data_IF_803813578759
#
_entry.id   IF_803813578759
#
_cell.length_a   1.000
_cell.length_b   1.000
_cell.length_c   1.000
_cell.angle_alpha   90.00
_cell.angle_beta   90.00
_cell.angle_gamma   90.00
#
_symmetry.space_group_name_H-M   'P 1'
#
loop_
_entity.id
_entity.type
_entity.pdbx_description
1 polymer ?
#
# COMPACT_ATOMS: atom_id res chain seq x y z
N UNK A 1 2.42 -7.84 -21.91
CA UNK A 1 2.73 -7.60 -20.31
C UNK A 1 3.90 -7.60 -20.15
N UNK A 2 4.18 -6.25 -18.77
CA UNK A 2 4.87 -6.23 -18.22
C UNK A 2 5.92 -7.21 -17.87
N UNK A 3 7.25 -6.96 -17.88
CA UNK A 3 7.66 -8.28 -17.25
C UNK A 3 8.59 -7.02 -16.56
N UNK A 4 8.95 -7.44 -14.93
CA UNK A 4 9.44 -6.56 -14.31
C UNK A 4 10.54 -7.76 -13.54
N UNK A 5 11.50 -6.93 -13.21
CA UNK A 5 13.18 -7.45 -12.72
C UNK A 5 12.98 -8.05 -11.25
N UNK A 6 12.47 -9.38 -10.84
CA UNK A 6 12.66 -9.16 -9.19
C UNK A 6 13.49 -8.80 -8.04
N UNK A 7 15.02 -8.36 -8.73
CA UNK A 7 16.15 -7.70 -7.85
C UNK A 7 15.36 -6.03 -7.26
N UNK A 8 15.06 -5.29 -8.80
CA UNK A 8 14.78 -4.07 -8.76
C UNK A 8 13.56 -3.63 -8.47
N UNK A 9 12.38 -4.64 -8.32
CA UNK A 9 11.11 -4.42 -7.89
C UNK A 9 10.32 -4.54 -6.73
N UNK A 10 9.55 -4.03 -6.10
CA UNK A 10 9.12 -4.47 -4.48
C UNK A 10 7.59 -4.28 -4.67
N UNK A 11 7.26 -4.94 -4.25
CA UNK A 11 5.39 -4.93 -3.62
C UNK A 11 5.65 -4.50 -2.29
N UNK A 12 4.45 -3.12 -2.05
CA UNK A 12 4.05 -2.52 -1.40
C UNK A 12 2.57 -2.43 -0.79
N UNK A 13 2.30 -3.00 0.34
CA UNK A 13 1.10 -3.31 0.43
C UNK A 13 0.51 -2.45 1.50
N UNK A 14 -0.48 -1.35 1.69
CA UNK A 14 -1.22 -0.53 2.45
C UNK A 14 -2.01 -1.08 3.41
N UNK A 15 -2.02 -0.86 4.33
CA UNK A 15 -2.63 -0.86 5.54
C UNK A 15 -3.52 -2.06 5.97
N UNK A 16 -3.26 -3.36 4.75
CA UNK A 16 -4.17 -4.66 5.29
C UNK A 16 -3.88 -5.15 6.57
N UNK A 17 -4.21 -4.32 7.50
CA UNK A 17 -3.98 -4.62 8.64
C UNK A 17 -6.02 -4.47 9.83
N UNK A 18 -5.90 -4.93 10.74
CA UNK A 18 -7.08 -5.33 11.71
C UNK A 18 -7.87 -4.51 11.40
N UNK A 19 -7.22 -3.34 11.93
CA UNK A 19 -8.38 -1.69 12.21
C UNK A 19 -8.35 -1.18 11.02
N UNK A 20 -7.73 -1.23 9.69
CA UNK A 20 -8.10 -0.64 8.39
C UNK A 20 -9.06 -1.75 7.60
N UNK A 21 -8.86 -3.23 7.50
CA UNK A 21 -9.98 -4.35 6.79
C UNK A 21 -11.64 -4.06 7.53
N UNK A 22 -11.56 -3.52 8.78
CA UNK A 22 -12.75 -3.80 9.42
C UNK A 22 -13.98 -2.68 8.41
N UNK A 23 -15.23 -3.16 7.83
CA UNK A 23 -16.40 -2.04 7.67
C UNK A 23 -16.62 -2.14 5.87
N UNK A 24 -17.59 -1.95 5.92
CA UNK A 24 -17.56 -1.91 4.38
C UNK A 24 -16.40 -1.10 3.47
N UNK A 25 -16.43 -1.75 2.34
CA UNK A 25 -15.33 -1.28 1.40
C UNK A 25 -15.95 -1.12 -0.15
N UNK A 26 -15.69 -0.72 -1.31
CA UNK A 26 -15.96 -0.34 -2.63
C UNK A 26 -14.97 0.52 -3.36
N UNK A 27 -15.11 -0.52 -4.76
CA UNK A 27 -15.51 -1.79 -5.51
C UNK A 27 -15.98 -3.15 -4.89
N UNK A 28 -14.67 -3.64 -4.21
CA UNK A 28 -14.50 -4.99 -3.29
C UNK A 28 -14.35 -5.14 -2.09
N UNK A 29 -15.12 -5.83 -1.27
CA UNK A 29 -14.24 -5.68 0.05
C UNK A 29 -13.69 -6.26 0.22
N UNK A 30 -12.81 -6.04 1.51
CA UNK A 30 -11.88 -5.74 1.99
C UNK A 30 -11.05 -7.07 2.28
N UNK A 31 -12.38 -8.30 2.41
CA UNK A 31 -11.54 -9.84 2.38
C UNK A 31 -11.30 -10.15 1.43
N UNK A 32 -11.82 -9.57 0.11
CA UNK A 32 -11.14 -9.58 -1.57
C UNK A 32 -9.99 -9.52 -1.59
N UNK A 33 -10.05 -8.32 -1.23
CA UNK A 33 -8.31 -7.47 -1.98
C UNK A 33 -7.05 -8.52 -0.57
N UNK A 34 -7.72 -8.75 0.58
CA UNK A 34 -6.84 -9.19 1.13
C UNK A 34 -6.27 -10.99 0.69
N UNK A 35 -7.24 -11.50 0.25
CA UNK A 35 -7.06 -13.05 -0.55
C UNK A 35 -5.96 -12.38 -1.63
N UNK A 36 -6.38 -11.49 -2.66
CA UNK A 36 -5.65 -11.27 -3.78
C UNK A 36 -4.35 -10.67 -3.53
N UNK A 37 -3.92 -10.03 -2.51
CA UNK A 37 -2.64 -9.26 -1.95
C UNK A 37 -1.72 -10.37 -1.13
N UNK A 38 -2.24 -11.82 -0.72
CA UNK A 38 -1.49 -12.33 -0.18
C UNK A 38 -1.25 -13.23 -1.42
N UNK A 39 -1.85 -13.26 -2.45
CA UNK A 39 -1.52 -13.92 -3.22
C UNK A 39 -0.32 -13.59 -4.36
N UNK A 40 -0.95 -12.02 -4.67
CA UNK A 40 0.20 -11.62 -5.08
C UNK A 40 1.39 -11.29 -4.33
N UNK A 41 1.63 -11.21 -2.93
CA UNK A 41 2.68 -11.10 -2.46
C UNK A 41 3.39 -13.06 -2.34
N UNK A 42 2.86 -13.79 -2.07
CA UNK A 42 3.36 -15.03 -2.61
C UNK A 42 4.05 -15.04 -3.73
N UNK A 43 3.64 -14.84 -4.71
CA UNK A 43 3.84 -14.47 -6.00
C UNK A 43 5.27 -13.92 -6.48
N UNK A 44 5.21 -12.41 -5.77
CA UNK A 44 6.36 -11.76 -5.50
C UNK A 44 7.96 -12.77 -4.90
N UNK A 45 7.77 -13.35 -3.35
CA UNK A 45 8.25 -14.01 -2.71
C UNK A 45 9.04 -15.31 -3.40
N UNK A 46 8.28 -15.86 -4.10
CA UNK A 46 8.59 -16.93 -5.00
C UNK A 46 9.48 -16.53 -6.06
N UNK A 47 9.48 -15.19 -6.40
CA UNK A 47 9.80 -14.62 -7.76
C UNK A 47 11.75 -14.09 -6.88
N UNK A 48 11.58 -14.06 -5.92
CA UNK A 48 12.94 -13.08 -5.19
C UNK A 48 12.66 -12.08 -4.78
N UNK A 49 11.46 -11.38 -5.48
CA UNK A 49 11.57 -9.84 -5.21
C UNK A 49 10.99 -9.75 -3.39
N UNK A 50 11.33 -7.80 -3.60
CA UNK A 50 10.89 -7.40 -2.41
C UNK A 50 9.75 -7.16 -2.32
N UNK A 51 9.19 -7.80 -0.98
CA UNK A 51 7.58 -7.66 0.04
C UNK A 51 7.41 -6.80 0.84
N UNK A 52 7.17 -5.28 0.76
CA UNK A 52 6.98 -4.54 2.06
C UNK A 52 5.54 -4.02 2.51
N UNK A 53 5.20 -4.58 3.66
CA UNK A 53 3.91 -3.93 4.33
C UNK A 53 3.57 -3.03 4.93
N UNK A 54 2.81 -2.43 5.04
CA UNK A 54 2.59 -0.84 5.59
C UNK A 54 1.61 -0.89 6.36
N UNK A 55 1.83 -0.69 7.68
CA UNK A 55 0.60 -0.28 8.21
C UNK A 55 0.63 0.82 8.94
N UNK A 56 -0.58 1.45 9.25
CA UNK A 56 -0.54 2.49 10.20
C UNK A 56 -1.34 2.78 11.50
N UNK A 57 -0.62 3.64 12.47
CA UNK A 57 -0.81 3.43 13.86
C UNK A 57 -0.62 4.78 15.05
N UNK A 58 -1.13 4.78 15.94
CA UNK A 58 -0.70 5.99 16.74
C UNK A 58 -0.60 5.42 18.04
N UNK A 59 0.74 5.47 18.77
CA UNK A 59 1.10 5.03 19.63
C UNK A 59 0.49 5.96 21.04
N UNK A 60 0.88 7.39 20.45
CA UNK A 60 0.33 8.34 21.78
C UNK A 60 -0.74 9.25 20.51
N UNK A 61 -0.63 10.60 21.47
CA UNK A 61 -1.44 11.25 21.18
C UNK A 61 -0.25 12.51 20.20
N UNK A 62 0.49 12.23 20.42
CA UNK A 62 2.12 12.67 19.21
C UNK A 62 1.95 12.50 17.87
N UNK A 63 1.60 10.76 17.59
CA UNK A 63 1.65 10.64 16.76
C UNK A 63 0.81 11.00 15.49
N UNK A 64 -0.61 11.60 16.36
CA UNK A 64 -1.52 11.86 15.37
C UNK A 64 -1.45 13.00 15.21
N UNK A 65 -1.51 13.79 13.19
CA UNK A 65 -1.64 14.39 13.18
C UNK A 65 -2.07 15.89 13.22
N UNK A 66 -1.87 16.73 13.74
CA UNK A 66 -3.13 17.93 13.96
C UNK A 66 -3.05 18.98 13.05
N UNK A 67 -4.25 18.99 12.73
CA UNK A 67 -4.93 20.05 11.56
C UNK A 67 -6.03 19.93 11.83
N UNK A 68 -6.76 21.27 11.73
CA UNK A 68 -7.84 21.84 11.45
C UNK A 68 -8.37 21.59 9.96
N UNK A 69 -9.21 20.46 9.84
CA UNK A 69 -10.21 19.91 8.39
C UNK A 69 -11.18 19.62 8.25
N UNK A 70 -12.22 20.05 7.56
CA UNK A 70 -13.53 20.39 7.19
C UNK A 70 -14.25 18.44 7.64
N UNK A 71 -12.99 17.69 7.30
CA UNK A 71 -13.55 16.15 7.84
C UNK A 71 -12.85 15.63 8.19
N UNK A 72 -12.56 15.20 9.65
CA UNK A 72 -11.59 14.47 10.27
C UNK A 72 -11.47 12.89 9.56
N UNK A 73 -10.57 12.37 9.43
CA UNK A 73 -10.55 10.93 9.53
C UNK A 73 -9.40 10.33 10.24
N UNK A 74 -8.94 10.80 10.60
CA UNK A 74 -7.83 10.47 11.71
C UNK A 74 -8.74 9.95 13.68
N UNK A 75 -8.30 8.73 13.76
CA UNK A 75 -8.54 9.22 15.31
C UNK A 75 -8.04 10.32 16.06
N UNK A 76 -9.12 10.60 17.27
CA UNK A 76 -8.93 11.67 17.84
C UNK A 76 -8.18 11.04 19.09
N UNK A 77 -7.63 10.02 19.43
CA UNK A 77 -6.86 9.49 20.81
C UNK A 77 -6.07 8.01 19.57
N UNK A 78 -5.00 7.63 20.63
CA UNK A 78 -4.01 6.37 20.12
C UNK A 78 -4.79 4.99 20.13
N UNK A 79 -4.81 4.44 19.14
CA UNK A 79 -5.20 3.28 18.47
C UNK A 79 -4.56 2.16 19.60
N UNK A 80 -5.46 0.85 19.36
CA UNK A 80 -4.98 -0.37 20.80
C UNK A 80 -3.77 -0.43 19.51
N UNK A 81 -3.15 -1.78 20.21
CA UNK A 81 -1.98 -2.51 19.82
C UNK A 81 -2.93 -3.33 18.42
N UNK A 82 -3.88 -3.83 18.86
CA UNK A 82 -4.24 -4.85 17.84
C UNK A 82 -4.76 -3.90 16.41
N UNK A 83 -4.71 -3.23 16.63
CA UNK A 83 -5.20 -1.54 15.40
C UNK A 83 -4.52 -2.10 14.22
N UNK A 84 -2.84 -2.27 14.67
CA UNK A 84 -1.55 -2.06 13.85
C UNK A 84 -1.47 -3.60 13.35
N UNK A 85 -1.96 -4.48 14.00
CA UNK A 85 -1.80 -5.94 13.73
C UNK A 85 -2.39 -6.36 12.04
N UNK A 86 -1.50 -7.08 11.11
CA UNK A 86 -1.55 -7.24 9.95
C UNK A 86 -2.37 -8.33 10.23
N UNK A 87 -3.23 -8.31 8.93
CA UNK A 87 -4.49 -9.73 8.90
C UNK A 87 -3.74 -10.98 8.93
N UNK A 88 -4.03 -11.75 9.77
CA UNK A 88 -3.06 -13.39 9.72
C UNK A 88 -3.28 -14.04 8.20
N UNK A 89 -1.44 -14.27 8.41
CA UNK A 89 -1.10 -14.86 7.27
C UNK A 89 -0.76 -13.72 6.14
N UNK A 90 -1.01 -12.70 6.32
CA UNK A 90 0.14 -12.02 5.42
C UNK A 90 1.19 -11.65 5.21
N UNK A 91 2.19 -11.75 6.82
CA UNK A 91 3.10 -11.28 6.69
C UNK A 91 4.20 -12.64 7.00
N UNK A 92 5.46 -12.53 6.44
CA UNK A 92 6.02 -13.93 6.59
C UNK A 92 7.80 -13.45 6.81
N UNK A 93 8.27 -14.16 6.92
CA UNK A 93 9.92 -14.24 7.18
C UNK A 93 10.00 -13.30 6.20
N UNK A 94 11.15 -12.45 6.34
CA UNK A 94 11.78 -12.02 5.37
C UNK A 94 11.26 -10.77 4.64
N UNK A 95 10.09 -10.49 4.87
CA UNK A 95 9.25 -9.04 4.69
C UNK A 95 9.95 -7.66 5.90
N UNK A 96 10.06 -6.81 4.78
CA UNK A 96 9.59 -5.73 5.95
C UNK A 96 8.96 -5.17 5.92
N UNK A 97 8.82 -4.38 7.58
CA UNK A 97 7.22 -3.84 7.74
C UNK A 97 7.87 -2.31 7.71
N UNK A 98 7.09 -1.05 7.87
CA UNK A 98 6.91 0.41 7.91
C UNK A 98 5.68 0.50 8.91
N UNK A 99 5.48 1.19 9.90
CA UNK A 99 5.16 1.96 10.07
C UNK A 99 4.70 3.20 9.95
N UNK A 100 3.75 3.79 10.04
CA UNK A 100 3.41 5.14 9.53
C UNK A 100 2.69 5.94 10.36
N UNK A 101 2.69 7.20 10.10
CA UNK A 101 1.69 7.97 11.28
C UNK A 101 0.41 9.06 10.27
N UNK A 102 1.08 8.61 9.01
CA UNK A 102 0.26 9.89 7.54
C UNK A 102 -0.13 8.88 6.49
N UNK A 103 -1.26 9.25 6.07
CA UNK A 103 -1.35 8.64 4.78
C UNK A 103 -0.79 8.19 3.80
N UNK A 104 0.33 8.58 3.22
CA UNK A 104 1.99 8.47 2.88
C UNK A 104 2.66 7.17 3.15
N UNK A 105 2.96 6.41 3.30
CA UNK A 105 4.03 5.37 3.30
C UNK A 105 6.08 6.09 3.20
N UNK A 106 5.78 7.28 2.26
CA UNK A 106 6.96 7.93 2.71
C UNK A 106 7.50 8.73 3.62
N UNK A 107 6.12 9.42 4.31
CA UNK A 107 6.23 10.73 4.71
C UNK A 107 6.50 10.36 6.40
N UNK A 108 7.40 10.75 6.95
CA UNK A 108 8.50 10.58 8.22
C UNK A 108 8.69 9.12 8.50
N UNK A 109 8.62 8.09 7.84
CA UNK A 109 9.23 6.24 7.43
C UNK A 109 10.90 6.54 6.95
N UNK A 110 11.30 5.19 7.15
CA UNK A 110 12.63 4.66 6.37
C UNK A 110 12.29 4.10 5.44
N UNK A 111 11.20 4.10 4.79
CA UNK A 111 10.96 3.24 3.71
C UNK A 111 11.61 3.62 2.12
N UNK A 112 11.85 5.18 1.91
CA UNK A 112 13.21 5.27 0.83
C UNK A 112 13.98 4.95 0.90
N UNK A 113 14.94 4.68 2.39
CA UNK A 113 15.80 4.50 2.63
C UNK A 113 15.97 3.16 2.55
N UNK A 114 15.30 2.04 2.60
CA UNK A 114 14.90 0.92 2.76
C UNK A 114 14.93 0.28 1.20
N UNK A 115 14.22 0.77 0.57
CA UNK A 115 13.91 0.81 -0.86
C UNK A 115 15.41 1.27 -1.65
N UNK A 116 15.99 2.09 -1.76
CA UNK A 116 17.43 2.57 -2.25
C UNK A 116 18.56 1.75 -1.90
N UNK A 117 18.59 1.46 -0.64
CA UNK A 117 19.59 0.76 -0.28
C UNK A 117 19.55 -1.04 -0.83
N UNK A 118 18.47 -1.71 -1.19
CA UNK A 118 18.29 -2.38 -2.32
C UNK A 118 18.54 -2.51 -3.96
N UNK A 119 18.97 -1.45 -4.38
CA UNK A 119 18.01 -0.79 -5.59
C UNK A 119 17.41 -1.15 -6.24
N UNK A 120 15.86 -0.84 -5.56
CA UNK A 120 14.75 -0.93 -5.87
C UNK A 120 14.73 0.74 -6.98
N UNK A 121 14.03 0.00 -8.22
CA UNK A 121 13.22 1.01 -9.09
C UNK A 121 11.95 1.12 -9.26
N UNK A 122 11.35 0.43 -8.87
CA UNK A 122 10.40 -0.27 -9.75
C UNK A 122 9.03 -0.23 -8.37
N UNK A 123 7.94 0.25 -8.13
CA UNK A 123 7.35 0.02 -6.86
C UNK A 123 5.91 -0.28 -6.97
N UNK A 124 5.26 -1.69 -6.69
CA UNK A 124 4.53 -2.10 -6.98
C UNK A 124 3.11 -2.03 -5.70
N UNK A 125 2.36 -1.15 -6.44
CA UNK A 125 1.41 -0.63 -5.31
C UNK A 125 -0.23 -1.48 -5.34
N UNK A 126 -0.56 -2.11 -3.82
CA UNK A 126 -1.91 -2.50 -3.44
C UNK A 126 -2.36 -2.22 -2.07
N UNK A 127 -3.37 -2.71 -2.12
CA UNK A 127 -4.21 -2.32 -0.39
C UNK A 127 -4.76 -1.11 -0.39
N UNK A 128 -5.45 -0.68 0.87
CA UNK A 128 -6.49 0.20 1.31
C UNK A 128 -6.04 1.24 1.81
N UNK A 129 -6.97 2.61 1.56
CA UNK A 129 -7.66 2.67 0.72
C UNK A 129 -7.07 3.22 -0.39
N UNK A 130 -6.97 3.22 -1.93
CA UNK A 130 -7.06 3.86 -2.82
C UNK A 130 -6.86 4.80 -3.21
N UNK A 131 -7.99 6.40 -2.70
CA UNK A 131 -7.65 7.17 -2.59
C UNK A 131 -6.76 8.03 -1.65
N UNK A 132 -6.71 7.21 -0.44
CA UNK A 132 -6.09 7.65 0.45
C UNK A 132 -4.66 7.39 0.78
N UNK A 133 -4.36 6.13 1.07
CA UNK A 133 -2.87 5.58 1.50
C UNK A 133 -2.12 5.15 0.40
N UNK A 134 -2.81 4.42 -0.44
CA UNK A 134 -2.23 4.23 -1.53
C UNK A 134 -1.89 5.42 -2.57
N UNK A 135 -3.02 6.25 -2.84
CA UNK A 135 -3.04 7.07 -3.66
C UNK A 135 -1.06 8.60 -2.93
N UNK A 136 -1.61 8.40 -1.94
CA UNK A 136 -0.50 9.32 -1.65
C UNK A 136 0.69 8.84 -1.39
N UNK A 137 0.86 7.10 -1.58
CA UNK A 137 2.07 6.57 -1.22
C UNK A 137 2.64 6.91 -2.97
N UNK A 138 1.32 6.61 -4.01
CA UNK A 138 2.01 6.59 -5.50
C UNK A 138 2.52 7.94 -5.56
N UNK A 139 2.08 9.06 -4.99
CA UNK A 139 2.31 10.83 -5.87
C UNK A 139 3.87 10.74 -5.27
N UNK A 140 3.67 10.48 -3.89
CA UNK A 140 5.26 10.52 -3.36
C UNK A 140 6.55 9.60 -4.00
N UNK A 141 5.99 8.45 -4.13
CA UNK A 141 7.24 7.09 -5.13
C UNK A 141 7.48 8.51 -6.36
N UNK A 142 6.30 8.46 -7.05
CA UNK A 142 6.49 9.41 -8.17
C UNK A 142 7.45 10.10 -8.08
N UNK A 143 7.14 11.28 -7.03
CA UNK A 143 8.00 12.74 -6.87
C UNK A 143 9.33 11.96 -6.59
N UNK A 144 9.84 11.02 -6.18
CA UNK A 144 10.87 10.24 -5.78
C UNK A 144 11.60 9.73 -6.78
N UNK A 145 11.20 9.88 -8.14
CA UNK A 145 11.81 9.20 -9.21
C UNK A 145 11.63 7.53 -9.48
N UNK A 146 10.65 6.84 -9.06
CA UNK A 146 10.18 5.45 -8.78
C UNK A 146 9.27 5.00 -9.98
N UNK A 147 9.52 3.90 -10.42
CA UNK A 147 8.50 3.34 -11.85
C UNK A 147 7.50 3.26 -10.40
N UNK A 148 6.23 3.48 -11.15
CA UNK A 148 5.20 3.01 -9.98
C UNK A 148 3.97 2.03 -11.01
N UNK A 149 3.20 1.19 -10.50
CA UNK A 149 2.60 0.19 -10.80
C UNK A 149 1.44 0.19 -9.91
N UNK A 150 0.39 0.51 -10.18
CA UNK A 150 -0.72 0.21 -9.33
C UNK A 150 -1.11 -0.66 -9.52
N UNK A 151 -1.69 -2.14 -8.78
CA UNK A 151 -2.21 -3.04 -8.93
C UNK A 151 -4.31 -3.22 -8.86
N UNK A 152 -4.34 -2.30 -9.65
CA UNK A 152 -6.10 -1.92 -9.48
C UNK A 152 -7.09 -3.12 -8.78
N UNK A 153 -6.93 -4.28 -8.90
CA UNK A 153 -7.80 -5.44 -8.28
C UNK A 153 -7.10 -5.98 -7.07
N UNK A 154 -5.93 -5.24 -6.89
CA UNK A 154 -5.44 -5.11 -5.44
C UNK A 154 -5.85 -4.30 -4.10
N UNK A 155 -6.33 -3.40 -4.87
CA UNK A 155 -7.18 -1.94 -4.11
C UNK A 155 -8.50 -1.88 -3.66
N UNK A 156 -9.10 -1.43 -2.72
CA UNK A 156 -10.09 -0.73 -2.77
C UNK A 156 -10.26 0.41 -1.81
N UNK A 157 -11.50 1.28 -1.65
CA UNK A 157 -12.00 1.91 -0.95
C UNK A 157 -12.87 2.44 -0.17
N UNK A 158 -13.14 3.39 0.05
CA UNK A 158 -14.62 3.00 1.13
C UNK A 158 -15.82 2.88 0.44
N UNK A 159 -15.81 3.79 -0.90
CA UNK A 159 -16.87 3.51 -1.86
C UNK A 159 -16.37 3.39 -3.42
N UNK A 160 -16.83 2.68 -4.52
CA UNK A 160 -16.29 2.60 -5.72
C UNK A 160 -16.74 3.89 -6.72
N UNK A 161 -17.06 4.82 -6.38
CA UNK A 161 -16.73 6.58 -6.72
C UNK A 161 -15.61 6.61 -6.47
N UNK A 162 -14.72 6.72 -5.37
CA UNK A 162 -14.12 7.16 -4.66
C UNK A 162 -12.74 6.44 -5.14
N UNK A 163 -12.53 5.15 -5.40
CA UNK A 163 -11.95 4.15 -5.85
C UNK A 163 -11.73 4.19 -7.56
N UNK A 164 -12.76 4.41 -8.04
CA UNK A 164 -12.60 4.89 -9.63
C UNK A 164 -12.04 5.85 -10.07
N UNK A 165 -12.42 7.08 -9.48
CA UNK A 165 -12.00 8.65 -9.48
C UNK A 165 -10.12 8.61 -9.70
N UNK A 166 -9.66 7.57 -8.86
CA UNK A 166 -8.70 7.75 -8.63
C UNK A 166 -7.42 6.52 -9.52
N UNK A 167 -8.24 5.36 -9.65
CA UNK A 167 -7.93 5.07 -11.09
C UNK A 167 -8.01 5.34 -12.22
N UNK A 168 -8.86 6.15 -12.37
CA UNK A 168 -9.18 6.51 -13.97
C UNK A 168 -8.88 8.33 -14.05
N UNK A 169 -8.76 8.79 -13.10
CA UNK A 169 -8.07 10.34 -13.06
C UNK A 169 -6.68 10.16 -12.67
N UNK A 170 -6.82 9.97 -11.90
CA UNK A 170 -5.62 10.17 -11.26
C UNK A 170 -3.90 9.15 -11.76
N UNK A 171 -3.92 8.24 -10.75
CA UNK A 171 -2.82 6.86 -11.58
C UNK A 171 -2.35 6.79 -12.82
N UNK A 172 -3.08 6.84 -14.04
CA UNK A 172 -2.70 7.12 -15.08
C UNK A 172 -1.42 8.85 -15.41
N UNK A 173 -1.58 8.85 -15.02
CA UNK A 173 -1.17 10.28 -14.98
C UNK A 173 0.36 10.09 -13.72
N UNK A 174 0.70 8.79 -13.34
CA UNK A 174 1.95 9.00 -12.25
C UNK A 174 1.97 7.36 -11.95
N UNK A 175 1.43 6.52 -12.75
CA UNK A 175 1.51 5.14 -12.46
C UNK A 175 1.12 4.52 -14.02
N UNK A 176 1.76 3.27 -13.85
CA UNK A 176 0.81 2.19 -14.94
C UNK A 176 -0.16 1.44 -14.27
N UNK A 177 -1.37 1.27 -14.45
CA UNK A 177 -2.75 0.41 -13.60
C UNK A 177 -2.34 -0.78 -14.65
N UNK A 178 -2.93 -1.74 -13.33
CA UNK A 178 -2.28 -3.35 -14.30
C UNK A 178 -3.62 -4.01 -13.23
N UNK A 179 -3.36 -5.31 -13.75
CA UNK A 179 -4.23 -5.86 -12.81
C UNK A 179 -3.07 -7.26 -12.50
N UNK A 180 -3.42 -7.66 -10.99
CA UNK A 180 -2.64 -8.69 -10.42
C UNK A 180 -1.91 -9.78 -11.42
N UNK A 181 -2.79 -10.36 -12.81
CA UNK A 181 -3.17 -11.31 -13.46
C UNK A 181 -1.68 -10.71 -14.57
N UNK A 182 -1.36 -9.29 -14.61
CA UNK A 182 -0.56 -8.80 -15.60
C UNK A 182 0.90 -8.94 -14.96
N UNK A 183 0.93 -9.20 -13.97
CA UNK A 183 2.39 -8.93 -13.74
C UNK A 183 3.35 -10.44 -13.65
N UNK A 184 4.18 -10.02 -14.21
CA UNK A 184 5.35 -11.60 -14.54
C UNK A 184 7.04 -10.97 -14.25
N UNK A 185 7.56 -11.44 -13.83
CA UNK A 185 9.04 -11.85 -13.85
C UNK A 185 9.59 -12.54 -14.92
N UNK A 186 10.83 -11.57 -15.26
CA UNK A 186 11.80 -12.12 -15.80
C UNK A 186 13.49 -11.43 -15.48
N UNK A 187 14.37 -11.53 -15.97
CA UNK A 187 15.39 -10.69 -15.92
C UNK A 187 15.86 -10.47 -17.44
#
# INVERSE_FOLDING_TARGET
>A
MPTFDPATTALILIDLQKGIVAGDKGPRSAAEVVASAKELASRFRAAGALVVLVHVGFCDRADIPSSSVDRPTLPKEPTPASFIEFVEGLEQDGDITVLKHHWGAFTGTDLDLKLRRRGIRTVVLGGIATNFGVESTARSAWELSYDVVIVEDVTTSRSAPLHAFAVEHIFPQIARVVKAQDIAFGH
#
